data_IF_386387884535
#
_entry.id   IF_386387884535
#
_cell.length_a   1.000
_cell.length_b   1.000
_cell.length_c   1.000
_cell.angle_alpha   90.00
_cell.angle_beta   90.00
_cell.angle_gamma   90.00
#
_symmetry.space_group_name_H-M   'P 1'
#
loop_
_entity.id
_entity.type
_entity.pdbx_description
1 polymer ?
#
# COMPACT_ATOMS: atom_id res chain seq x y z
N UNK A 1 -14.67 -10.56 19.88
CA UNK A 1 -14.92 -10.21 18.44
C UNK A 1 -13.53 -10.86 17.79
N UNK A 2 -13.46 -11.01 16.83
CA UNK A 2 -11.76 -11.40 16.52
C UNK A 2 -11.15 -9.86 16.37
N UNK A 3 -10.03 -9.80 16.32
CA UNK A 3 -9.20 -9.03 16.05
C UNK A 3 -9.40 -9.27 14.24
N UNK A 4 -9.50 -8.41 12.87
CA UNK A 4 -9.64 -8.53 11.61
C UNK A 4 -8.42 -7.57 10.90
N UNK A 5 -8.24 -6.05 11.67
CA UNK A 5 -7.04 -5.08 11.16
C UNK A 5 -5.79 -6.28 11.88
N UNK A 6 -5.15 -6.67 10.76
CA UNK A 6 -3.50 -7.23 10.79
C UNK A 6 -2.77 -7.12 9.60
N UNK A 7 -1.39 -7.08 10.11
CA UNK A 7 -0.46 -7.56 8.95
C UNK A 7 -0.95 -7.97 7.56
N UNK A 8 -0.86 -7.90 6.27
CA UNK A 8 -1.33 -7.83 5.51
C UNK A 8 -3.02 -8.31 5.14
N UNK A 9 -3.78 -7.42 5.88
CA UNK A 9 -4.91 -6.83 5.53
C UNK A 9 -5.41 -5.53 4.30
N UNK A 10 -5.98 -5.64 3.67
CA UNK A 10 -6.06 -4.53 2.26
C UNK A 10 -7.20 -3.80 3.24
N UNK A 11 -7.03 -2.75 2.64
CA UNK A 11 -8.17 -1.50 3.15
C UNK A 11 -8.09 -0.06 2.23
N UNK A 12 -9.28 0.53 2.58
CA UNK A 12 -8.80 2.21 1.46
C UNK A 12 -8.96 2.74 2.59
N UNK A 13 -8.05 3.74 1.70
CA UNK A 13 -7.91 5.44 2.89
C UNK A 13 -9.52 6.24 2.78
N UNK A 14 -9.78 6.24 3.58
CA UNK A 14 -11.71 7.43 3.64
C UNK A 14 -10.54 9.24 4.01
N UNK A 15 -9.60 9.40 4.32
CA UNK A 15 -9.52 10.84 4.53
C UNK A 15 -7.91 10.68 4.06
N UNK A 16 -7.73 12.00 3.80
CA UNK A 16 -6.37 13.02 3.28
C UNK A 16 -5.82 12.86 2.28
N UNK A 17 -4.98 13.15 1.76
CA UNK A 17 -4.14 13.54 0.32
C UNK A 17 -4.58 11.75 -0.33
N UNK A 18 -4.56 10.96 -0.02
CA UNK A 18 -4.82 9.64 -0.18
C UNK A 18 -5.70 8.77 -0.09
N UNK A 19 -6.97 9.74 -0.16
CA UNK A 19 -8.55 9.19 0.22
C UNK A 19 -8.51 8.43 -1.17
N UNK A 20 -9.33 7.18 -1.36
CA UNK A 20 -9.61 6.27 -1.96
C UNK A 20 -8.64 5.73 -2.94
N UNK A 21 -7.39 5.72 -2.03
CA UNK A 21 -6.21 4.88 -2.28
C UNK A 21 -6.39 3.32 -1.60
N UNK A 22 -6.29 1.98 -2.38
CA UNK A 22 -6.06 0.93 -1.57
C UNK A 22 -4.98 1.09 -1.05
N UNK A 23 -4.80 0.43 0.59
CA UNK A 23 -3.77 0.22 1.23
C UNK A 23 -2.89 -1.35 1.40
N UNK A 24 -2.36 -2.13 2.37
CA UNK A 24 -1.84 -3.05 2.92
C UNK A 24 -1.32 -2.91 4.22
N UNK A 25 -1.98 -3.50 5.07
CA UNK A 25 -1.34 -2.75 6.30
C UNK A 25 -0.23 -3.85 6.66
N UNK A 26 0.88 -2.98 7.18
CA UNK A 26 2.13 -3.67 7.15
C UNK A 26 2.04 -4.13 8.64
N UNK A 27 2.29 -3.14 9.66
CA UNK A 27 2.59 -2.83 10.74
C UNK A 27 1.17 -2.44 11.78
N UNK A 28 0.02 -3.06 12.74
CA UNK A 28 -0.48 -2.46 12.76
C UNK A 28 -0.61 -2.39 14.78
N UNK A 29 -0.79 -0.80 14.89
CA UNK A 29 -0.23 -0.08 16.46
C UNK A 29 -1.67 -0.25 17.24
N UNK A 30 -1.94 -1.09 18.06
CA UNK A 30 -3.59 -0.79 18.19
C UNK A 30 -3.76 -0.02 19.49
N UNK A 31 -2.85 -0.02 20.98
CA UNK A 31 -2.83 0.64 21.77
C UNK A 31 -2.00 2.24 21.53
N UNK A 32 -1.70 2.81 20.60
CA UNK A 32 -0.87 3.87 19.99
C UNK A 32 0.32 3.91 20.33
N UNK A 33 1.60 4.66 20.26
CA UNK A 33 2.59 5.27 20.56
C UNK A 33 3.03 6.41 20.89
N UNK A 34 3.74 6.76 21.35
CA UNK A 34 4.29 7.67 22.30
C UNK A 34 4.53 9.54 21.50
N UNK A 35 4.45 9.10 20.07
CA UNK A 35 4.41 10.04 19.51
C UNK A 35 2.45 10.39 18.61
N UNK A 36 2.03 9.13 18.46
CA UNK A 36 0.48 9.10 18.13
C UNK A 36 -0.46 8.23 19.28
N UNK A 37 -0.97 8.87 19.78
CA UNK A 37 -1.77 8.53 21.26
C UNK A 37 -3.18 7.53 20.73
N UNK A 38 -2.88 7.29 19.18
CA UNK A 38 -4.52 6.72 18.95
C UNK A 38 -4.28 5.79 18.09
N UNK A 39 -4.92 4.54 17.76
CA UNK A 39 -5.07 3.34 17.12
C UNK A 39 -4.51 3.84 15.57
N UNK A 40 -3.43 3.15 15.09
CA UNK A 40 -2.48 3.17 13.96
C UNK A 40 -2.14 2.10 13.48
N UNK A 41 -2.07 2.40 11.47
CA UNK A 41 -1.12 1.55 10.97
C UNK A 41 -0.29 1.87 10.70
N UNK A 42 0.83 1.42 9.92
CA UNK A 42 1.79 1.88 8.87
C UNK A 42 1.59 1.05 7.60
N UNK A 43 0.91 1.64 6.40
CA UNK A 43 0.38 1.35 6.02
C UNK A 43 0.66 1.72 4.65
N UNK A 44 0.94 0.37 3.34
CA UNK A 44 1.79 0.60 2.02
C UNK A 44 0.45 0.90 1.24
N UNK A 45 0.53 1.47 -0.07
CA UNK A 45 -0.43 1.55 -0.75
C UNK A 45 0.03 2.58 -1.76
N UNK A 46 -0.77 2.18 -3.11
CA UNK A 46 -0.96 2.26 -4.20
C UNK A 46 -1.19 4.07 -4.88
N UNK A 47 -0.90 5.35 -4.90
CA UNK A 47 -0.90 6.01 -5.19
C UNK A 47 -1.02 6.76 -6.76
N UNK A 48 -0.32 5.95 -7.90
CA UNK A 48 -0.73 5.98 -9.13
C UNK A 48 -0.80 4.84 -9.46
N UNK A 49 -2.06 4.02 -10.25
CA UNK A 49 -1.97 2.86 -9.95
C UNK A 49 -1.71 2.45 -11.64
N UNK A 50 -1.45 0.79 -12.07
CA UNK A 50 -0.99 0.56 -13.25
C UNK A 50 -2.52 0.96 -14.50
N UNK A 51 -2.11 1.28 -15.68
CA UNK A 51 -3.22 1.47 -16.35
C UNK A 51 -3.69 0.34 -16.92
N UNK A 52 -4.62 0.10 -17.49
CA UNK A 52 -5.20 -1.12 -18.50
C UNK A 52 -4.07 -1.45 -19.63
N UNK A 53 -3.73 -2.69 -19.93
CA UNK A 53 -2.26 -3.39 -20.95
C UNK A 53 -3.85 -3.77 -21.85
N UNK A 54 -3.68 -3.74 -22.76
CA UNK A 54 -3.76 -4.00 -24.16
C UNK A 54 -3.62 -5.17 -25.42
N UNK A 55 -3.85 -5.81 -26.09
CA UNK A 55 -2.91 -6.85 -27.13
C UNK A 55 -1.91 -5.92 -27.91
N UNK A 56 -2.46 -5.19 -27.81
CA UNK A 56 -2.47 -4.02 -29.74
C UNK A 56 -0.85 -2.83 -28.90
N UNK A 57 -0.50 -3.08 -27.44
CA UNK A 57 0.36 -2.52 -27.20
C UNK A 57 1.47 -2.80 -27.12
N UNK A 58 2.72 -1.92 -28.20
CA UNK A 58 3.71 -2.86 -28.17
C UNK A 58 4.54 -2.32 -26.67
N UNK A 59 5.87 -3.43 -26.47
CA UNK A 59 6.40 -3.39 -25.20
C UNK A 59 6.84 -2.33 -24.29
N UNK A 60 7.34 -1.11 -25.20
CA UNK A 60 7.70 0.02 -24.18
C UNK A 60 6.25 0.94 -23.68
N UNK A 61 5.24 0.95 -24.90
CA UNK A 61 4.30 1.43 -23.83
C UNK A 61 3.44 0.40 -22.70
N UNK A 62 3.75 -0.60 -22.82
CA UNK A 62 3.20 -1.68 -21.50
C UNK A 62 4.25 -1.63 -20.60
N UNK A 63 5.29 -1.41 -20.29
CA UNK A 63 6.46 -1.52 -19.61
C UNK A 63 5.70 0.09 -18.67
N UNK A 64 5.51 1.42 -19.69
CA UNK A 64 5.44 2.80 -19.11
C UNK A 64 3.82 2.63 -18.12
N UNK A 65 3.19 1.90 -18.51
CA UNK A 65 1.67 1.48 -18.21
C UNK A 65 1.77 0.80 -16.97
N UNK A 66 2.42 -0.42 -17.20
CA UNK A 66 2.45 -1.32 -15.95
C UNK A 66 2.90 -0.69 -14.42
N UNK A 67 3.99 0.59 -14.75
CA UNK A 67 4.43 1.21 -13.69
C UNK A 67 3.81 1.91 -12.53
N UNK A 68 3.93 1.54 -11.05
CA UNK A 68 2.83 1.73 -10.35
C UNK A 68 4.19 2.66 -9.44
N UNK A 69 3.22 3.72 -8.78
CA UNK A 69 4.02 4.92 -7.84
C UNK A 69 3.09 4.41 -6.54
N UNK A 70 4.37 4.08 -5.59
CA UNK A 70 3.84 3.56 -4.03
C UNK A 70 3.90 4.98 -3.24
N UNK A 71 2.94 4.88 -2.08
CA UNK A 71 3.70 5.23 -0.89
C UNK A 71 3.62 4.91 0.43
N UNK A 72 4.16 5.42 1.54
CA UNK A 72 4.41 4.66 2.67
C UNK A 72 4.09 5.66 3.76
N UNK A 73 2.92 5.22 4.49
CA UNK A 73 2.55 6.60 5.63
C UNK A 73 1.72 5.91 6.70
N UNK A 74 1.74 6.47 7.81
CA UNK A 74 1.06 6.13 9.39
C UNK A 74 -0.37 6.57 9.33
N UNK A 75 -1.00 5.74 9.47
CA UNK A 75 -2.82 6.40 9.01
C UNK A 75 -3.60 5.68 10.22
N UNK A 76 -4.14 6.55 11.06
CA UNK A 76 -5.29 6.05 12.20
C UNK A 76 -6.33 5.27 11.65
N UNK A 77 -6.48 4.36 12.68
CA UNK A 77 -8.07 3.25 11.90
C UNK A 77 -8.95 4.09 11.18
N UNK A 78 -9.89 5.49 12.19
CA UNK A 78 -10.62 5.82 11.74
C UNK A 78 -10.79 6.17 10.08
N UNK A 79 -9.22 6.66 9.61
CA UNK A 79 -9.54 7.04 8.10
C UNK A 79 -9.10 6.04 7.50
N UNK A 80 -9.18 4.18 7.91
CA UNK A 80 -9.14 3.10 7.10
C UNK A 80 -10.89 2.82 6.76
N UNK A 81 -11.21 1.83 5.81
CA UNK A 81 -11.93 1.22 5.41
C UNK A 81 -11.61 -0.24 5.07
N UNK A 82 -11.65 -0.86 6.59
CA UNK A 82 -10.81 -2.35 6.42
C UNK A 82 -11.82 -3.19 5.07
N UNK A 83 -11.21 -4.20 4.00
CA UNK A 83 -11.84 -4.88 3.61
C UNK A 83 -11.98 -6.52 3.78
N UNK A 84 -12.41 -7.36 2.45
CA UNK A 84 -12.05 -8.44 3.02
C UNK A 84 -11.03 -9.46 2.69
N UNK A 85 -10.16 -8.64 1.17
CA UNK A 85 -9.36 -9.06 1.15
C UNK A 85 -7.56 -8.96 1.42
N UNK A 86 -6.97 -9.58 1.57
CA UNK A 86 -5.52 -9.92 2.37
C UNK A 86 -4.51 -9.94 0.69
N UNK A 87 -3.18 -8.91 0.89
CA UNK A 87 -2.14 -9.14 0.12
C UNK A 87 -0.91 -9.32 1.35
N UNK A 88 0.02 -10.91 1.02
CA UNK A 88 1.42 -11.02 1.30
C UNK A 88 2.00 -9.46 1.42
N UNK A 89 2.63 -9.18 2.60
CA UNK A 89 3.63 -8.28 2.74
C UNK A 89 5.26 -8.80 3.27
N UNK A 90 5.65 -9.77 3.57
CA UNK A 90 6.72 -10.37 3.69
C UNK A 90 8.35 -9.53 2.83
N UNK A 91 7.45 -9.76 1.74
CA UNK A 91 8.74 -9.13 0.95
C UNK A 91 8.97 -7.35 0.88
N UNK A 92 8.55 -6.77 1.89
CA UNK A 92 8.65 -5.22 2.06
C UNK A 92 8.48 -4.65 3.78
N UNK A 93 7.94 -5.91 4.54
CA UNK A 93 7.68 -5.65 5.86
C UNK A 93 8.30 -5.29 6.62
N UNK A 94 10.02 -5.97 6.32
CA UNK A 94 11.41 -5.47 7.45
C UNK A 94 12.25 -3.92 7.03
N UNK A 95 11.57 -3.33 5.80
CA UNK A 95 11.86 -1.94 5.37
C UNK A 95 10.77 -0.74 5.85
N UNK A 96 9.55 -1.44 6.16
CA UNK A 96 8.63 -0.33 6.88
C UNK A 96 8.47 -0.32 8.04
N UNK A 97 8.74 0.41 9.17
CA UNK A 97 8.65 0.69 10.29
C UNK A 97 8.85 2.14 10.50
N UNK A 98 8.53 2.39 11.86
CA UNK A 98 8.10 3.92 12.62
C UNK A 98 9.49 4.84 12.26
N UNK A 99 11.01 3.97 12.51
CA UNK A 99 11.93 4.98 11.57
C UNK A 99 12.25 5.44 10.75
N UNK A 100 11.58 4.44 9.56
CA UNK A 100 12.04 4.52 7.97
C UNK A 100 11.28 5.95 7.75
N UNK A 101 9.86 6.25 8.59
CA UNK A 101 8.68 7.11 8.15
C UNK A 101 9.37 8.38 8.76
N UNK A 102 10.42 7.98 9.72
CA UNK A 102 11.21 9.85 10.04
C UNK A 102 11.77 10.25 9.47
N UNK A 103 12.81 9.84 8.54
CA UNK A 103 13.96 10.14 8.27
C UNK A 103 13.71 10.29 6.62
N UNK A 104 13.57 11.85 5.44
CA UNK A 104 12.86 11.38 4.54
C UNK A 104 14.27 10.39 3.12
N UNK A 105 15.20 10.21 3.34
CA UNK A 105 16.10 9.61 2.50
C UNK A 105 15.80 7.90 3.01
N UNK A 106 15.26 7.40 3.91
CA UNK A 106 14.69 6.08 4.13
C UNK A 106 13.35 6.11 3.83
N UNK A 107 12.83 6.88 3.91
CA UNK A 107 11.62 6.66 2.78
C UNK A 107 11.30 6.81 1.79
N UNK A 108 12.79 7.06 0.82
CA UNK A 108 13.00 7.23 -0.11
C UNK A 108 12.71 5.11 -0.49
N UNK A 109 14.08 5.15 -0.14
CA UNK A 109 14.65 3.89 -0.55
C UNK A 109 13.63 2.80 0.08
N UNK A 110 12.59 2.83 0.70
CA UNK A 110 11.80 1.99 1.56
C UNK A 110 10.75 2.00 0.30
N UNK A 111 10.17 3.33 -0.18
CA UNK A 111 9.14 3.73 -1.53
C UNK A 111 10.09 2.71 -3.10
N UNK A 112 11.09 2.36 -2.97
CA UNK A 112 11.93 2.05 -4.45
C UNK A 112 11.78 0.64 -3.84
N UNK A 113 12.24 -0.32 -2.98
CA UNK A 113 11.65 -1.75 -2.64
C UNK A 113 10.26 -2.30 -2.90
N UNK A 114 9.83 -1.14 -2.29
CA UNK A 114 7.69 -1.58 -2.21
C UNK A 114 7.59 -1.56 -3.35
N UNK A 115 7.63 -0.76 -4.58
CA UNK A 115 7.68 -0.03 -6.20
C UNK A 115 8.22 -1.45 -6.78
N UNK A 116 9.20 -2.45 -6.36
CA UNK A 116 10.14 -3.74 -7.06
C UNK A 116 9.03 -4.88 -6.97
N UNK A 117 8.54 -4.73 -5.61
CA UNK A 117 7.40 -5.95 -4.73
C UNK A 117 5.91 -5.48 -5.57
N UNK A 118 5.55 -4.62 -5.67
CA UNK A 118 4.06 -4.39 -5.88
C UNK A 118 4.00 -4.65 -7.83
N UNK A 119 5.43 -4.05 -8.28
CA UNK A 119 5.20 -4.25 -9.99
C UNK A 119 5.37 -5.76 -10.47
N UNK A 120 6.03 -6.85 -9.02
CA UNK A 120 6.46 -7.99 -9.55
C UNK A 120 5.01 -8.76 -9.30
N UNK A 121 4.56 -8.24 -8.01
CA UNK A 121 2.96 -9.09 -7.45
C UNK A 121 2.10 -8.64 -8.78
N UNK A 122 2.13 -7.26 -9.40
CA UNK A 122 1.01 -7.17 -10.76
C UNK A 122 1.22 -7.59 -12.21
N UNK A 123 2.52 -7.94 -12.18
CA UNK A 123 2.99 -8.46 -13.69
C UNK A 123 2.38 -9.96 -13.39
N UNK A 124 2.71 -10.29 -12.00
CA UNK A 124 2.31 -11.86 -11.73
C UNK A 124 0.39 -12.47 -11.70
N UNK A 125 -0.19 -11.36 -11.95
CA UNK A 125 -1.16 -11.40 -12.31
C UNK A 125 -2.53 -11.80 -10.81
N UNK A 126 -1.56 -11.30 -9.94
CA UNK A 126 -2.41 -11.86 -8.41
C UNK A 126 -2.72 -10.40 -8.09
N UNK A 127 -3.91 -10.50 -6.94
CA UNK A 127 -4.42 -9.43 -6.38
C UNK A 127 -4.85 -8.47 -7.34
N UNK A 128 -5.46 -8.61 -8.01
CA UNK A 128 -5.76 -7.80 -9.50
C UNK A 128 -7.01 -6.83 -8.92
N UNK A 129 -7.52 -7.30 -7.92
CA UNK A 129 -8.84 -6.27 -7.21
C UNK A 129 -7.86 -4.77 -6.53
N UNK A 130 -6.70 -5.18 -5.99
CA UNK A 130 -5.76 -4.09 -5.08
C UNK A 130 -4.84 -2.82 -6.09
N UNK A 131 -4.62 -3.87 -7.72
CA UNK A 131 -4.23 -2.89 -8.54
C UNK A 131 -5.00 -2.67 -9.52
N UNK A 132 -6.14 -2.42 -9.29
CA UNK A 132 -7.05 -1.75 -9.81
C UNK A 132 -7.99 -0.51 -9.04
N UNK A 133 -7.95 0.89 -9.68
CA UNK A 133 -8.19 2.23 -8.93
C UNK A 133 -9.73 2.08 -8.90
N UNK A 134 -10.49 2.36 -7.85
CA UNK A 134 -11.47 2.44 -6.97
C UNK A 134 -12.17 3.67 -7.66
N UNK A 135 -13.46 2.95 -8.30
CA UNK A 135 -14.05 4.60 -9.06
C UNK A 135 -15.25 5.09 -7.82
N UNK A 136 -14.78 6.34 -7.80
CA UNK A 136 -16.06 6.55 -6.80
C UNK A 136 -16.03 8.10 -7.40
#
# INVERSE_FOLDING_TARGET
MAKFIKSGKVAIVVRGRFAGKKVVIVKPHDEGTKAHPFAHAIVVGIERYPLKVTKNLGAKKTAKRTKVKPFVKLVNYNHLMPTRYSLDVESFKSVVSSETLEEPTQREEAKKVVKKALEEKHQAGKNKWFFTKLNF
#
